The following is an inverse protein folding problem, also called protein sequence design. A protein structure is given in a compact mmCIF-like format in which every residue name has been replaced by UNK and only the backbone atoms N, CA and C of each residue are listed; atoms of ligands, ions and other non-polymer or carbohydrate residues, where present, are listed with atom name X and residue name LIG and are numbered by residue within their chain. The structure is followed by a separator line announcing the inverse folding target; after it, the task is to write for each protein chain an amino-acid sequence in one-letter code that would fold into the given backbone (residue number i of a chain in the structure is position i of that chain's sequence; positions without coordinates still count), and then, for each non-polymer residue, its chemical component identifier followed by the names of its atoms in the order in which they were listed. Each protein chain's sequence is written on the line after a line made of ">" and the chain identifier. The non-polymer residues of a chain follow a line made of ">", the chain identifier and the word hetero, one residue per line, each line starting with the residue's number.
data_IF_833061940113
#
_entry.id   IF_833061940113
#
_cell.length_a   1.000
_cell.length_b   1.000
_cell.length_c   1.000
_cell.angle_alpha   90.00
_cell.angle_beta   90.00
_cell.angle_gamma   90.00
#
_symmetry.space_group_name_H-M   'P 1'
#
loop_
_entity.id
_entity.type
_entity.pdbx_description
1 polymer ?
#
# COMPACT_ATOMS: atom_id res chain seq x y z
N UNK A 1 -32.08 15.68 67.47
CA UNK A 1 -31.04 14.42 66.23
C UNK A 1 -31.74 14.59 64.98
N UNK A 2 -31.63 15.57 64.38
CA UNK A 2 -32.22 15.55 62.58
C UNK A 2 -30.85 14.51 62.05
N UNK A 3 -31.71 13.51 60.76
CA UNK A 3 -30.75 13.06 60.00
C UNK A 3 -30.18 14.35 58.88
N UNK A 4 -29.21 14.13 58.33
CA UNK A 4 -28.48 14.71 57.46
C UNK A 4 -28.89 14.27 55.92
N UNK A 5 -28.48 15.41 54.52
CA UNK A 5 -28.79 15.50 53.76
C UNK A 5 -28.63 13.80 52.91
N UNK A 6 -29.27 13.50 52.16
CA UNK A 6 -29.52 12.31 50.66
C UNK A 6 -28.92 12.73 49.61
N UNK A 7 -27.39 12.94 49.33
CA UNK A 7 -27.20 13.09 48.16
C UNK A 7 -27.26 11.90 47.22
N UNK A 8 -28.08 12.34 46.17
CA UNK A 8 -28.82 11.77 44.56
C UNK A 8 -27.55 11.81 44.11
N UNK A 9 -26.28 10.81 43.78
CA UNK A 9 -25.74 10.73 42.86
C UNK A 9 -26.17 10.04 41.30
N UNK A 10 -26.30 11.34 40.35
CA UNK A 10 -26.76 10.73 39.25
C UNK A 10 -25.96 10.64 38.14
N UNK A 11 -26.05 9.40 37.56
CA UNK A 11 -24.72 9.00 36.65
C UNK A 11 -24.59 9.02 35.31
N UNK A 12 -24.41 10.38 34.78
CA UNK A 12 -24.37 10.32 33.50
C UNK A 12 -23.76 9.12 32.38
N UNK A 13 -24.28 8.92 31.78
CA UNK A 13 -23.49 8.13 30.65
C UNK A 13 -22.74 8.88 30.11
N UNK A 14 -21.32 8.68 29.99
CA UNK A 14 -21.24 8.81 28.49
C UNK A 14 -20.95 8.28 27.52
N UNK A 15 -21.40 8.94 26.54
CA UNK A 15 -22.01 8.73 25.43
C UNK A 15 -20.43 8.89 25.06
N UNK A 16 -20.11 7.68 24.33
CA UNK A 16 -18.56 7.16 23.97
C UNK A 16 -18.52 8.07 23.06
N UNK A 17 -17.57 8.98 23.16
CA UNK A 17 -16.25 9.17 21.93
C UNK A 17 -15.45 8.43 21.09
N UNK A 18 -16.28 8.02 20.13
CA UNK A 18 -15.41 7.10 19.22
C UNK A 18 -14.52 8.24 19.11
N UNK A 19 -13.58 8.50 19.54
CA UNK A 19 -12.06 8.69 18.49
C UNK A 19 -11.89 8.00 17.08
N UNK A 20 -12.44 9.17 16.72
CA UNK A 20 -12.15 9.03 14.98
C UNK A 20 -10.98 9.08 15.02
N UNK A 21 -9.46 9.02 15.53
CA UNK A 21 -8.50 9.16 14.60
C UNK A 21 -7.93 8.70 13.37
N UNK A 22 -8.62 9.76 12.69
CA UNK A 22 -8.34 9.90 11.19
C UNK A 22 -7.19 10.11 10.76
N UNK A 23 -5.81 9.49 10.85
CA UNK A 23 -5.14 10.25 10.43
C UNK A 23 -4.83 10.61 9.35
N UNK A 24 -4.81 11.78 9.16
CA UNK A 24 -5.44 12.44 7.90
C UNK A 24 -3.90 11.80 6.67
N UNK A 25 -2.67 12.02 7.36
CA UNK A 25 -1.95 11.54 7.23
C UNK A 25 -1.18 10.20 6.22
N UNK A 26 -2.10 8.95 6.98
CA UNK A 26 -1.85 7.38 5.99
C UNK A 26 -2.45 7.54 4.46
N UNK A 27 -3.61 8.84 4.26
CA UNK A 27 -4.08 8.64 2.67
C UNK A 27 -3.16 9.61 1.56
N UNK A 28 -2.05 9.73 2.33
CA UNK A 28 -1.21 10.47 0.96
C UNK A 28 0.50 9.57 1.03
N UNK A 29 0.53 8.14 1.37
CA UNK A 29 1.59 7.42 1.17
C UNK A 29 0.70 5.99 0.58
N UNK A 30 1.06 5.54 0.05
CA UNK A 30 0.67 4.17 -0.61
C UNK A 30 1.93 3.29 -0.87
N UNK A 31 2.36 2.17 -0.57
CA UNK A 31 3.53 1.39 -0.38
C UNK A 31 3.12 -0.18 -0.95
N UNK A 32 3.47 -0.58 -2.01
CA UNK A 32 3.57 -2.28 -2.34
C UNK A 32 5.08 -2.39 -2.56
N UNK A 33 4.79 -3.67 -2.31
CA UNK A 33 5.93 -4.51 -2.60
C UNK A 33 6.53 -6.25 -2.91
N UNK A 34 7.09 -6.71 -3.50
CA UNK A 34 7.61 -7.97 -4.01
C UNK A 34 8.34 -8.19 -3.49
N UNK A 35 9.55 -9.48 -4.44
CA UNK A 35 10.67 -9.82 -3.69
C UNK A 35 11.52 -9.15 -5.07
N UNK A 36 10.75 -8.63 -5.77
CA UNK A 36 11.97 -8.17 -6.94
C UNK A 36 11.75 -6.76 -7.32
N UNK A 37 10.73 -5.92 -6.38
CA UNK A 37 10.34 -4.61 -6.55
C UNK A 37 9.85 -4.00 -5.38
N UNK A 38 10.12 -2.61 -4.78
CA UNK A 38 8.93 -1.61 -4.52
C UNK A 38 8.54 -0.70 -5.06
N UNK A 39 7.40 -0.59 -4.74
CA UNK A 39 6.70 0.58 -5.20
C UNK A 39 6.00 1.54 -4.43
N UNK A 40 6.45 2.69 -4.22
CA UNK A 40 5.77 3.52 -3.36
C UNK A 40 4.93 5.17 -3.94
N UNK A 41 4.33 5.54 -3.39
CA UNK A 41 3.16 6.11 -4.47
C UNK A 41 2.68 7.18 -3.00
N UNK A 42 3.39 8.41 -3.58
CA UNK A 42 2.86 9.60 -2.17
C UNK A 42 2.56 10.82 -3.27
N UNK A 43 1.18 11.23 -2.74
CA UNK A 43 1.04 12.84 -3.11
C UNK A 43 1.92 13.83 -2.77
N UNK A 44 1.89 14.86 -3.59
CA UNK A 44 2.46 15.98 -3.55
C UNK A 44 2.61 16.68 -2.56
N UNK A 45 1.47 16.45 -1.39
CA UNK A 45 1.33 17.20 -0.20
C UNK A 45 1.38 16.28 0.83
N UNK A 46 2.44 14.78 0.71
CA UNK A 46 3.02 13.79 1.96
C UNK A 46 3.49 14.89 3.07
N UNK A 47 4.40 15.79 2.60
CA UNK A 47 4.79 16.75 4.18
C UNK A 47 3.67 18.27 4.05
N UNK A 48 3.78 18.22 5.53
CA UNK A 48 2.50 18.96 6.14
C UNK A 48 2.73 20.59 5.43
N UNK A 49 2.09 21.14 4.84
CA UNK A 49 1.88 22.56 4.16
C UNK A 49 2.58 22.90 3.35
N UNK A 50 3.31 21.58 2.48
CA UNK A 50 4.43 21.74 1.13
C UNK A 50 3.77 21.21 0.23
N UNK A 51 3.58 21.71 -1.05
CA UNK A 51 3.32 21.19 -2.11
C UNK A 51 4.89 20.58 -2.74
N UNK A 52 5.29 19.82 -2.78
CA UNK A 52 6.60 19.26 -3.38
C UNK A 52 6.39 18.87 -4.44
N UNK A 53 7.57 19.42 -5.56
CA UNK A 53 7.46 18.98 -6.79
C UNK A 53 8.29 17.74 -6.81
N UNK A 54 8.49 16.96 -8.06
CA UNK A 54 8.92 15.61 -7.53
C UNK A 54 10.25 15.52 -8.14
N UNK A 55 11.16 16.37 -8.66
CA UNK A 55 12.59 17.07 -8.06
C UNK A 55 13.15 17.05 -7.22
N UNK A 56 12.03 17.59 -6.19
CA UNK A 56 12.44 17.95 -4.35
C UNK A 56 12.14 16.53 -4.06
N UNK A 57 11.92 15.14 -4.65
CA UNK A 57 11.71 14.39 -3.70
C UNK A 57 12.63 13.23 -4.27
N UNK A 58 13.13 12.04 -3.40
CA UNK A 58 13.94 10.98 -3.25
C UNK A 58 13.63 10.32 -2.39
N UNK A 59 14.37 8.75 -3.08
CA UNK A 59 13.93 7.40 -2.55
C UNK A 59 15.11 7.15 -1.61
N UNK A 60 15.29 6.73 -0.88
CA UNK A 60 16.93 6.25 0.27
C UNK A 60 17.64 7.25 -0.22
N UNK A 61 18.80 6.40 -0.89
CA UNK A 61 20.31 7.51 -1.21
C UNK A 61 20.19 8.24 -2.65
N UNK A 62 18.78 8.89 -2.37
CA UNK A 62 18.81 10.13 -3.42
C UNK A 62 18.01 9.51 -4.89
N UNK A 63 17.70 8.78 -4.84
CA UNK A 63 16.90 8.37 -5.80
C UNK A 63 15.80 8.98 -6.57
N UNK A 64 15.54 10.03 -7.60
CA UNK A 64 14.21 10.52 -8.10
C UNK A 64 12.93 9.99 -8.01
N UNK A 65 11.81 10.25 -8.63
CA UNK A 65 10.61 9.63 -8.90
C UNK A 65 10.80 8.93 -10.13
N UNK A 66 10.30 8.31 -10.20
CA UNK A 66 9.85 7.06 -11.72
C UNK A 66 9.10 6.96 -12.66
N UNK A 67 8.11 7.77 -11.90
CA UNK A 67 6.87 8.69 -12.86
C UNK A 67 6.00 9.35 -11.98
N UNK A 68 5.27 10.17 -13.08
CA UNK A 68 4.47 11.32 -12.26
C UNK A 68 3.26 11.13 -12.79
N UNK A 69 2.48 11.10 -11.93
CA UNK A 69 1.08 11.47 -12.20
C UNK A 69 0.32 12.72 -11.65
N UNK A 70 -0.97 12.87 -12.04
CA UNK A 70 -1.75 14.30 -11.50
C UNK A 70 -2.05 14.18 -9.76
N UNK A 71 -1.96 13.18 -9.39
CA UNK A 71 -2.78 12.93 -8.43
C UNK A 71 -1.84 12.08 -7.58
N UNK A 72 -0.79 11.45 -7.63
CA UNK A 72 0.52 11.31 -7.02
C UNK A 72 2.07 11.12 -8.06
N UNK A 73 3.16 10.95 -7.10
CA UNK A 73 4.15 10.50 -7.74
C UNK A 73 5.03 9.11 -7.29
N UNK A 74 5.49 8.38 -7.98
CA UNK A 74 5.95 7.15 -7.96
C UNK A 74 7.61 6.61 -7.97
N UNK A 75 7.90 6.08 -7.31
CA UNK A 75 9.03 5.58 -7.01
C UNK A 75 8.61 4.32 -6.95
N UNK A 76 9.78 3.47 -8.42
CA UNK A 76 9.66 1.95 -8.45
C UNK A 76 10.99 1.82 -8.75
N UNK A 77 11.66 0.27 -7.71
CA UNK A 77 12.83 0.68 -7.84
C UNK A 77 12.82 -1.27 -7.16
N UNK A 78 13.84 -1.65 -7.17
CA UNK A 78 14.54 -2.84 -6.97
C UNK A 78 14.95 -2.99 -5.37
N UNK A 79 14.82 -3.85 -5.02
CA UNK A 79 14.82 -4.46 -3.26
C UNK A 79 16.81 -4.09 -3.18
N UNK A 80 17.65 -4.16 -3.48
CA UNK A 80 18.99 -3.90 -3.45
C UNK A 80 19.36 -2.65 -3.93
N UNK A 81 18.41 -1.68 -4.75
CA UNK A 81 18.95 -0.39 -5.71
C UNK A 81 18.56 0.90 -4.35
N UNK A 82 18.90 2.09 -4.55
CA UNK A 82 18.70 3.19 -3.87
C UNK A 82 18.63 3.64 -2.48
N UNK A 83 19.44 2.17 -1.58
CA UNK A 83 19.95 2.14 -0.03
C UNK A 83 19.08 1.63 0.59
N UNK A 84 17.89 0.69 -0.38
CA UNK A 84 16.74 -0.19 0.17
C UNK A 84 17.55 -1.41 0.82
N UNK A 85 16.70 -1.00 2.46
CA UNK A 85 17.50 -2.29 3.49
C UNK A 85 16.33 -3.76 3.51
N UNK A 86 16.84 -4.90 2.99
CA UNK A 86 16.06 -6.16 3.16
C UNK A 86 16.42 -6.84 4.44
N UNK A 87 15.56 -7.01 5.39
CA UNK A 87 15.26 -7.66 6.45
C UNK A 87 14.69 -9.45 5.79
N UNK A 88 15.56 -10.36 5.72
CA UNK A 88 15.11 -11.85 5.73
C UNK A 88 14.63 -12.40 6.20
N UNK A 89 13.70 -12.72 7.15
CA UNK A 89 13.06 -13.89 8.13
C UNK A 89 12.66 -15.04 7.32
N UNK A 90 12.01 -16.13 8.40
CA UNK A 90 11.67 -16.99 7.81
C UNK A 90 10.72 -17.24 6.76
N UNK A 91 9.87 -16.45 7.09
CA UNK A 91 8.20 -16.65 6.30
C UNK A 91 7.57 -15.30 5.80
N UNK A 92 8.94 -14.24 6.10
CA UNK A 92 8.77 -12.81 5.44
C UNK A 92 9.66 -12.01 5.17
N UNK A 93 9.90 -10.90 4.03
CA UNK A 93 11.08 -10.30 4.15
C UNK A 93 10.35 -8.62 3.80
N UNK A 94 11.29 -7.71 4.83
CA UNK A 94 10.84 -6.74 5.69
C UNK A 94 11.72 -5.48 4.34
N UNK A 95 11.40 -4.87 3.53
CA UNK A 95 12.20 -3.83 3.35
C UNK A 95 12.10 -2.32 4.79
N UNK A 96 13.10 -1.82 4.20
CA UNK A 96 13.23 -0.41 4.95
C UNK A 96 14.09 0.66 4.31
N UNK A 97 13.14 1.99 3.80
CA UNK A 97 13.66 2.79 3.09
C UNK A 97 13.18 4.08 3.69
N UNK A 98 13.21 5.19 3.07
CA UNK A 98 13.23 6.25 3.52
C UNK A 98 12.70 7.46 2.21
N UNK A 99 11.50 8.41 2.44
CA UNK A 99 11.05 9.31 1.42
C UNK A 99 12.03 10.46 1.97
N UNK A 100 13.34 11.15 1.23
CA UNK A 100 13.61 12.44 1.27
C UNK A 100 13.01 13.16 0.39
N UNK A 101 12.72 14.73 1.01
CA UNK A 101 12.26 15.66 0.90
C UNK A 101 13.51 17.18 0.77
N UNK A 102 13.92 17.37 -0.01
CA UNK A 102 14.82 18.16 -0.38
C UNK A 102 14.84 19.34 -1.12
N UNK A 103 14.24 20.74 -0.39
CA UNK A 103 13.61 22.08 -1.04
C UNK A 103 14.97 22.73 -2.35
N UNK A 104 13.95 22.95 -3.99
CA UNK A 104 15.07 23.87 -4.10
C UNK A 104 15.15 25.08 -3.69
N UNK A 105 14.47 25.60 -3.18
CA UNK A 105 14.47 26.83 -1.99
C UNK A 105 14.40 26.68 -0.94
N UNK A 106 14.94 26.44 -0.28
CA UNK A 106 15.10 26.00 1.97
C UNK A 106 16.32 25.54 2.64
N UNK A 107 16.13 25.30 3.55
CA UNK A 107 17.08 24.56 4.31
C UNK A 107 16.78 23.80 4.99
N UNK A 108 15.34 23.41 4.97
CA UNK A 108 14.66 22.64 6.04
C UNK A 108 14.32 21.25 5.01
N UNK A 109 14.99 20.02 5.24
CA UNK A 109 15.34 18.93 4.69
C UNK A 109 14.21 18.00 5.61
N UNK A 110 13.35 17.41 5.10
CA UNK A 110 12.15 16.61 5.97
C UNK A 110 12.21 15.26 5.06
N UNK A 111 12.28 13.83 6.36
CA UNK A 111 12.53 12.69 5.73
C UNK A 111 11.11 11.81 6.72
N UNK A 112 10.47 10.63 5.58
CA UNK A 112 9.28 9.75 5.76
C UNK A 112 9.77 8.74 5.81
N UNK A 113 9.80 7.62 7.05
CA UNK A 113 10.28 6.42 6.74
C UNK A 113 9.71 5.69 5.92
N UNK A 114 10.12 4.51 5.17
CA UNK A 114 9.12 3.60 4.52
C UNK A 114 9.24 2.20 4.96
N UNK A 115 8.05 1.25 5.34
CA UNK A 115 8.43 0.13 5.78
C UNK A 115 7.13 -0.44 4.74
N UNK A 116 7.91 -2.00 3.82
CA UNK A 116 7.53 -2.56 3.44
C UNK A 116 7.24 -4.23 4.05
N UNK A 117 6.33 -4.72 4.16
CA UNK A 117 6.40 -6.50 4.36
C UNK A 117 5.73 -7.43 3.44
N UNK A 118 6.83 -8.19 2.80
CA UNK A 118 6.06 -9.03 2.39
C UNK A 118 5.92 -10.40 2.45
N UNK A 119 5.08 -11.22 2.56
CA UNK A 119 4.89 -12.77 3.43
C UNK A 119 5.72 -13.76 2.21
N UNK A 120 6.01 -14.62 2.60
CA UNK A 120 6.85 -15.51 1.34
C UNK A 120 5.85 -16.54 1.84
N UNK A 121 4.91 -16.51 0.26
CA UNK A 121 3.76 -17.68 0.13
C UNK A 121 4.60 -19.14 0.24
N UNK A 122 3.90 -19.72 1.51
CA UNK A 122 3.76 -21.08 1.86
C UNK A 122 2.80 -21.63 0.44
N UNK A 123 2.87 -21.95 -0.42
CA UNK A 123 1.69 -22.67 -1.69
C UNK A 123 1.35 -23.67 -0.61
N UNK A 124 -0.27 -23.27 -0.40
CA UNK A 124 -1.00 -23.93 0.76
C UNK A 124 -1.80 -23.95 0.03
N UNK A 125 -1.67 -25.60 -0.83
CA UNK A 125 -2.77 -26.03 -1.20
C UNK A 125 -4.39 -26.02 -0.43
N UNK A 126 -4.92 -25.23 -0.10
CA UNK A 126 -5.74 -25.10 0.29
C UNK A 126 -6.72 -25.83 -1.35
N UNK A 127 -7.32 -26.85 -1.36
CA UNK A 127 -8.43 -27.19 -2.15
C UNK A 127 -9.53 -27.14 -2.04
N UNK A 128 -10.06 -25.78 -2.49
CA UNK A 128 -11.64 -25.40 -2.87
C UNK A 128 -12.35 -26.79 -2.97
N UNK A 129 -12.78 -27.56 -2.83
CA UNK A 129 -13.60 -28.38 -2.99
C UNK A 129 -14.51 -28.32 -3.34
N UNK A 130 -14.46 -27.66 -5.20
CA UNK A 130 -15.32 -27.35 -6.03
C UNK A 130 -16.06 -28.36 -6.34
N UNK A 131 -17.36 -28.34 -6.07
CA UNK A 131 -18.63 -29.39 -6.53
C UNK A 131 -18.55 -29.31 -7.84
N UNK A 132 -17.78 -30.91 -8.49
CA UNK A 132 -18.33 -31.28 -10.06
C UNK A 132 -19.28 -30.53 -10.67
N UNK A 133 -18.49 -29.76 -11.52
CA UNK A 133 -19.14 -29.09 -12.54
C UNK A 133 -18.28 -29.62 -13.99
N UNK A 134 -19.14 -30.57 -14.73
CA UNK A 134 -18.02 -31.26 -16.23
C UNK A 134 -18.35 -30.50 -17.25
N UNK A 135 -17.33 -29.59 -17.58
CA UNK A 135 -16.85 -29.46 -18.75
C UNK A 135 -16.37 -30.40 -20.19
N UNK A 136 -17.16 -30.41 -21.21
CA UNK A 136 -16.70 -31.51 -22.32
C UNK A 136 -16.52 -30.78 -23.38
N UNK A 137 -15.16 -30.94 -23.14
CA UNK A 137 -14.08 -30.14 -24.67
C UNK A 137 -13.88 -31.32 -25.85
N UNK A 138 -15.12 -30.60 -26.94
CA UNK A 138 -14.69 -31.13 -28.44
C UNK A 138 -14.02 -29.77 -28.89
N UNK A 139 -13.00 -30.30 -29.33
CA UNK A 139 -11.68 -29.22 -30.20
C UNK A 139 -12.10 -29.77 -31.82
N UNK A 140 -13.07 -28.99 -32.52
CA UNK A 140 -12.69 -29.17 -34.07
C UNK A 140 -12.13 -27.68 -34.58
N UNK A 141 -11.22 -27.18 -35.25
CA UNK A 141 -10.48 -26.42 -36.54
C UNK A 141 -11.02 -25.43 -36.63
N UNK A 142 -10.39 -24.41 -36.88
CA UNK A 142 -9.51 -23.95 -37.80
C UNK A 142 -10.34 -22.50 -38.43
N UNK A 143 -9.24 -21.46 -38.59
CA UNK A 143 -9.50 -19.76 -39.26
C UNK A 143 -10.11 -18.40 -39.35
N UNK A 144 -9.50 -17.85 -38.72
CA UNK A 144 -9.38 -16.02 -39.44
C UNK A 144 -10.60 -15.07 -39.12
N UNK A 145 -9.74 -14.47 -38.71
CA UNK A 145 -10.51 -12.63 -38.42
C UNK A 145 -11.37 -12.14 -37.81
N UNK A 146 -11.08 -11.52 -37.02
CA UNK A 146 -11.80 -9.92 -36.90
C UNK A 146 -12.65 -9.45 -35.56
N UNK A 147 -12.41 -8.19 -34.75
CA UNK A 147 -12.95 -7.21 -34.59
C UNK A 147 -13.75 -7.43 -33.15
N UNK A 148 -13.44 -7.06 -32.05
CA UNK A 148 -14.00 -6.03 -30.88
C UNK A 148 -15.52 -6.41 -30.52
N UNK A 149 -15.70 -6.82 -29.31
CA UNK A 149 -16.50 -6.25 -28.52
C UNK A 149 -16.79 -6.72 -26.95
N UNK A 150 -16.81 -5.60 -26.09
CA UNK A 150 -17.57 -5.68 -24.79
C UNK A 150 -17.48 -6.84 -23.53
N UNK A 151 -16.78 -6.22 -22.69
CA UNK A 151 -17.14 -6.32 -20.97
C UNK A 151 -17.42 -7.51 -20.49
N UNK A 152 -16.41 -8.03 -19.56
CA UNK A 152 -16.73 -8.50 -18.53
C UNK A 152 -15.74 -7.78 -17.20
N UNK A 153 -16.12 -7.89 -16.55
CA UNK A 153 -14.51 -7.53 -15.16
C UNK A 153 -13.71 -9.04 -15.23
N UNK A 154 -12.59 -8.30 -16.19
CA UNK A 154 -11.13 -9.03 -15.39
C UNK A 154 -10.68 -9.12 -14.16
N UNK A 155 -11.04 -10.01 -13.10
CA UNK A 155 -10.38 -9.87 -11.66
C UNK A 155 -9.36 -10.30 -11.89
N UNK A 156 -8.26 -9.24 -12.49
CA UNK A 156 -6.77 -9.70 -12.32
C UNK A 156 -6.72 -10.70 -11.15
N UNK A 157 -6.73 -11.90 -10.63
CA UNK A 157 -6.21 -11.80 -9.71
C UNK A 157 -4.71 -12.53 -10.64
N UNK A 158 -3.24 -12.00 -10.55
CA UNK A 158 -2.08 -12.07 -10.86
C UNK A 158 -1.92 -13.60 -9.92
N UNK A 159 -1.29 -14.62 -10.72
CA UNK A 159 -0.81 -16.03 -10.20
C UNK A 159 0.62 -15.36 -9.85
N UNK A 160 0.94 -16.10 -8.71
CA UNK A 160 2.24 -15.96 -7.88
C UNK A 160 2.72 -17.06 -9.27
N UNK A 161 4.44 -15.81 -9.64
CA UNK A 161 5.36 -16.57 -10.21
C UNK A 161 6.38 -16.58 -9.57
N UNK A 162 6.60 -18.29 -9.14
CA UNK A 162 7.87 -18.76 -8.94
C UNK A 162 9.17 -19.07 -9.93
N UNK A 163 9.96 -18.81 -9.87
CA UNK A 163 11.09 -19.16 -10.78
C UNK A 163 11.97 -20.67 -10.31
#
# INVERSE_FOLDING_TARGET
>A
MSPGPQVRAQVLPILGLRWVFSPRWFSALEVQCTNVWICVRIKPTIFPSIYAEPFELFLGNDCPVTDTHPEFYEFLYGPSECGIISHVFQNFIMFVTKIRYFPNRGLMEAEMPVRCVMHKGVCGWHLSHETKGRIHLENEDMEVASAMQSGKNVNVTFPCVSK
#
